data_IF_092799406597
#
_entry.id   IF_092799406597
#
_cell.length_a   1.000
_cell.length_b   1.000
_cell.length_c   1.000
_cell.angle_alpha   90.00
_cell.angle_beta   90.00
_cell.angle_gamma   90.00
#
_symmetry.space_group_name_H-M   'P 1'
#
loop_
_entity.id
_entity.type
_entity.pdbx_description
1 polymer ?
#
# COMPACT_ATOMS: atom_id res chain seq x y z
N UNK A 1 -21.34 28.61 3.27
CA UNK A 1 -20.06 28.60 2.06
C UNK A 1 -19.78 27.14 1.52
N UNK A 2 -19.74 27.05 -0.07
CA UNK A 2 -19.51 26.34 -0.80
C UNK A 2 -18.00 26.51 -1.19
N UNK A 3 -17.54 24.99 -0.70
CA UNK A 3 -15.66 24.74 -0.97
C UNK A 3 -15.90 23.62 -2.78
N UNK A 4 -15.62 24.35 -3.55
CA UNK A 4 -15.36 23.43 -5.12
C UNK A 4 -14.31 23.16 -5.08
N UNK A 5 -13.93 21.66 -4.64
CA UNK A 5 -13.19 20.53 -4.76
C UNK A 5 -13.31 19.58 -6.14
N UNK A 6 -12.01 19.39 -6.61
CA UNK A 6 -11.90 18.65 -8.00
C UNK A 6 -12.44 17.33 -7.69
N UNK A 7 -12.68 16.64 -6.29
CA UNK A 7 -13.60 15.38 -6.46
C UNK A 7 -15.01 15.35 -5.73
N UNK A 8 -15.04 16.47 -4.64
CA UNK A 8 -15.91 16.98 -4.24
C UNK A 8 -16.45 18.44 -3.77
N UNK A 9 -17.54 18.58 -3.83
CA UNK A 9 -18.32 19.56 -3.36
C UNK A 9 -18.49 19.57 -1.85
N UNK A 10 -18.24 20.82 -1.43
CA UNK A 10 -18.94 20.85 0.04
C UNK A 10 -19.48 21.68 0.74
N UNK A 11 -20.67 21.74 1.15
CA UNK A 11 -21.77 22.46 1.38
C UNK A 11 -21.67 23.11 2.46
N UNK A 12 -21.69 24.15 3.44
CA UNK A 12 -21.33 24.27 4.91
C UNK A 12 -22.17 24.89 5.22
N UNK A 13 -23.67 25.36 4.20
CA UNK A 13 -25.20 25.74 4.86
C UNK A 13 -25.74 24.56 5.07
N UNK A 14 -25.67 23.51 4.16
CA UNK A 14 -26.43 22.36 4.34
C UNK A 14 -25.94 20.96 4.76
N UNK A 15 -24.82 21.07 5.66
CA UNK A 15 -23.86 20.28 5.98
C UNK A 15 -24.22 18.92 5.09
N UNK A 16 -23.40 19.10 3.75
CA UNK A 16 -24.11 18.19 2.76
C UNK A 16 -22.48 18.15 2.59
N UNK A 17 -21.61 17.01 2.02
CA UNK A 17 -20.44 16.49 0.69
C UNK A 17 -21.01 15.80 -0.06
N UNK A 18 -20.83 16.12 -1.75
CA UNK A 18 -21.31 15.98 -2.84
C UNK A 18 -19.55 15.37 -3.33
N UNK A 19 -19.86 14.44 -4.24
CA UNK A 19 -18.96 13.76 -4.86
C UNK A 19 -18.77 14.71 -6.11
N UNK A 20 -17.81 14.12 -7.21
CA UNK A 20 -17.97 14.48 -8.75
C UNK A 20 -19.49 14.50 -9.66
N UNK A 21 -19.93 13.53 -9.44
CA UNK A 21 -20.71 13.24 -9.78
C UNK A 21 -22.68 13.54 -8.86
N UNK A 22 -22.38 14.91 -8.23
CA UNK A 22 -23.06 14.80 -7.12
C UNK A 22 -23.92 14.27 -6.43
N UNK A 23 -23.51 12.95 -6.24
CA UNK A 23 -23.68 12.29 -5.43
C UNK A 23 -23.73 12.71 -3.67
N UNK A 24 -24.34 12.00 -2.90
CA UNK A 24 -24.04 12.85 -1.40
C UNK A 24 -23.75 11.52 -0.70
N UNK A 25 -22.20 12.08 -0.29
CA UNK A 25 -21.57 11.50 0.30
C UNK A 25 -22.03 11.36 1.75
N UNK A 26 -21.81 10.29 2.60
CA UNK A 26 -21.93 10.24 4.20
C UNK A 26 -21.30 10.59 5.04
N UNK A 27 -20.64 11.77 4.76
CA UNK A 27 -19.35 11.97 5.88
C UNK A 27 -20.13 13.24 6.85
N UNK A 28 -20.38 12.32 8.18
CA UNK A 28 -20.79 13.22 9.34
C UNK A 28 -19.39 13.28 11.00
N UNK A 29 -20.19 14.13 11.73
CA UNK A 29 -19.51 14.04 12.92
C UNK A 29 -18.10 14.87 12.78
N UNK A 30 -16.94 14.25 13.72
CA UNK A 30 -15.64 15.21 13.53
C UNK A 30 -14.97 14.86 12.43
N UNK A 31 -15.26 13.90 11.16
CA UNK A 31 -14.44 13.79 10.00
C UNK A 31 -15.21 14.98 8.99
N UNK A 32 -16.10 15.40 9.36
CA UNK A 32 -16.65 16.47 8.34
C UNK A 32 -16.23 17.83 9.07
N UNK A 33 -16.15 18.44 10.35
CA UNK A 33 -15.61 19.20 10.71
C UNK A 33 -13.99 19.36 10.13
N UNK A 34 -13.42 18.33 10.32
CA UNK A 34 -12.05 18.48 9.69
C UNK A 34 -11.75 18.73 8.59
N UNK A 35 -12.71 18.01 7.46
CA UNK A 35 -12.81 18.56 6.32
C UNK A 35 -12.91 20.12 6.08
N UNK A 36 -13.34 20.42 6.73
CA UNK A 36 -14.48 22.00 6.86
C UNK A 36 -13.35 23.28 7.24
N UNK A 37 -12.55 22.47 8.32
CA UNK A 37 -11.34 23.05 8.82
C UNK A 37 -10.13 22.99 7.66
N UNK A 38 -9.52 22.05 6.83
CA UNK A 38 -8.96 21.93 5.97
C UNK A 38 -9.03 22.69 4.70
N UNK A 39 -10.35 22.36 4.36
CA UNK A 39 -11.18 23.12 3.31
C UNK A 39 -10.61 24.78 3.09
N UNK A 40 -11.10 25.51 4.41
CA UNK A 40 -10.95 26.59 5.42
C UNK A 40 -9.54 27.46 4.81
N UNK A 41 -8.46 26.33 5.83
CA UNK A 41 -7.11 26.78 6.28
C UNK A 41 -6.19 26.39 5.11
N UNK A 42 -6.63 25.71 4.44
CA UNK A 42 -6.08 24.56 3.42
C UNK A 42 -4.75 23.56 4.07
N UNK A 43 -4.22 24.17 5.16
CA UNK A 43 -3.65 22.92 6.44
C UNK A 43 -3.87 23.59 7.56
N UNK A 44 -3.20 22.26 8.23
CA UNK A 44 -2.85 22.64 10.42
C UNK A 44 -2.63 21.32 10.61
N UNK A 45 -1.78 21.72 12.31
CA UNK A 45 -1.47 20.66 12.64
C UNK A 45 -2.73 20.00 13.19
N UNK A 46 -2.03 19.11 14.04
CA UNK A 46 -2.91 18.17 15.07
C UNK A 46 -3.40 18.93 16.14
N UNK A 47 -2.60 20.09 16.71
CA UNK A 47 -2.95 21.02 17.69
C UNK A 47 -4.08 22.12 16.94
N UNK A 48 -3.72 22.39 15.43
CA UNK A 48 -4.95 22.83 15.45
C UNK A 48 -6.25 22.76 14.75
N UNK A 49 -6.07 22.22 14.31
CA UNK A 49 -7.17 20.47 14.41
C UNK A 49 -8.12 20.48 15.58
N UNK A 50 -7.35 20.09 15.98
CA UNK A 50 -8.50 19.78 17.50
C UNK A 50 -8.65 20.78 18.17
N UNK A 51 -7.67 22.09 18.52
CA UNK A 51 -8.43 23.19 18.98
C UNK A 51 -9.80 23.95 18.27
N UNK A 52 -9.91 23.89 16.80
CA UNK A 52 -11.04 23.79 16.08
C UNK A 52 -12.37 22.71 16.31
N UNK A 53 -12.06 21.47 16.66
CA UNK A 53 -12.87 20.75 16.81
C UNK A 53 -13.58 20.68 18.02
N UNK A 54 -12.87 20.54 19.22
CA UNK A 54 -13.18 20.39 20.70
C UNK A 54 -11.99 20.81 21.97
N UNK A 55 -12.03 22.27 22.36
CA UNK A 55 -11.38 22.52 22.66
C UNK A 55 -10.89 21.82 24.69
N UNK A 56 -11.66 21.42 25.09
CA UNK A 56 -12.00 20.31 26.16
C UNK A 56 -11.69 18.82 26.30
N UNK A 57 -10.90 18.43 24.82
CA UNK A 57 -10.86 17.37 24.27
C UNK A 57 -9.57 17.35 24.09
N UNK A 58 -8.56 16.53 24.53
CA UNK A 58 -7.22 16.05 23.76
C UNK A 58 -7.32 15.11 22.79
N UNK A 59 -7.24 15.62 21.50
CA UNK A 59 -6.97 15.64 20.31
C UNK A 59 -5.31 14.77 20.13
N UNK A 60 -4.92 13.04 20.10
CA UNK A 60 -4.08 12.57 19.49
C UNK A 60 -4.00 13.06 18.24
N UNK A 61 -2.44 12.20 17.95
CA UNK A 61 -2.22 12.08 16.12
C UNK A 61 -3.16 11.06 15.97
N UNK A 62 -3.71 9.85 16.32
CA UNK A 62 -4.53 8.85 16.17
C UNK A 62 -5.65 8.97 15.91
N UNK A 63 -6.35 10.10 16.63
CA UNK A 63 -7.59 10.87 16.17
C UNK A 63 -7.89 11.49 14.92
N UNK A 64 -6.82 12.44 14.59
CA UNK A 64 -6.84 12.91 13.16
C UNK A 64 -6.54 12.29 12.17
N UNK A 65 -5.67 10.89 12.55
CA UNK A 65 -5.24 9.78 11.68
C UNK A 65 -6.58 9.14 11.23
N UNK A 66 -7.33 8.74 11.81
CA UNK A 66 -8.49 8.42 11.62
C UNK A 66 -9.98 8.61 11.16
N UNK A 67 -9.78 10.35 11.59
CA UNK A 67 -10.38 11.19 10.78
C UNK A 67 -10.06 11.63 8.89
N UNK A 68 -8.96 11.42 9.18
CA UNK A 68 -8.58 11.39 7.60
C UNK A 68 -8.65 10.70 6.59
N UNK A 69 -8.42 9.38 7.05
CA UNK A 69 -8.72 8.09 6.77
C UNK A 69 -9.96 7.67 6.22
N UNK A 70 -11.03 7.88 7.16
CA UNK A 70 -12.27 8.04 7.25
C UNK A 70 -13.03 9.07 5.74
N UNK A 71 -12.33 10.25 6.09
CA UNK A 71 -12.40 11.11 4.73
C UNK A 71 -12.19 10.61 3.27
N UNK A 72 -10.91 10.16 3.43
CA UNK A 72 -10.09 9.46 2.01
C UNK A 72 -11.39 8.48 1.76
N UNK A 73 -11.57 7.59 2.59
CA UNK A 73 -12.60 6.18 2.04
C UNK A 73 -13.68 6.21 1.61
N UNK A 74 -14.41 7.71 1.93
CA UNK A 74 -15.61 8.38 1.90
C UNK A 74 -15.77 8.73 0.23
N UNK A 75 -14.87 9.11 0.35
CA UNK A 75 -14.60 10.37 -1.05
C UNK A 75 -13.78 9.60 -2.09
N UNK A 76 -13.02 8.12 -1.61
CA UNK A 76 -12.75 7.42 -3.12
C UNK A 76 -11.16 7.24 -3.10
N UNK A 77 -10.80 9.08 -2.89
CA UNK A 77 -10.22 9.57 -3.17
C UNK A 77 -8.90 10.11 -2.02
N UNK A 78 -7.31 9.96 -2.26
CA UNK A 78 -6.70 10.30 -1.43
C UNK A 78 -5.74 11.88 -1.04
N UNK A 79 -7.17 12.61 -0.60
CA UNK A 79 -7.40 14.16 -0.43
C UNK A 79 -6.58 14.85 0.27
N UNK A 80 -6.63 14.64 1.98
CA UNK A 80 -5.78 14.90 3.07
C UNK A 80 -4.32 13.74 3.52
N UNK A 81 -3.50 14.97 2.61
CA UNK A 81 -1.78 14.27 3.05
C UNK A 81 -1.35 14.87 4.30
N UNK A 82 -0.56 13.68 4.59
CA UNK A 82 0.12 13.92 6.13
C UNK A 82 1.64 13.97 5.53
N UNK A 83 2.44 15.70 5.90
CA UNK A 83 3.53 15.46 5.88
C UNK A 83 4.21 16.88 6.82
N UNK A 84 5.20 16.35 7.04
CA UNK A 84 6.07 17.78 8.07
C UNK A 84 4.78 18.32 9.55
N UNK A 85 4.45 17.07 9.57
CA UNK A 85 3.58 17.46 10.87
C UNK A 85 2.10 18.18 10.49
N UNK A 86 2.05 18.26 9.52
CA UNK A 86 0.83 19.29 8.89
C UNK A 86 -0.12 18.13 7.67
N UNK A 87 -1.22 18.61 8.20
CA UNK A 87 -2.18 17.90 7.49
C UNK A 87 -2.68 18.73 6.53
N UNK A 88 -2.70 18.36 5.08
CA UNK A 88 -2.95 19.51 4.35
C UNK A 88 -3.81 18.89 2.75
N UNK A 89 -4.43 19.74 2.15
CA UNK A 89 -5.42 19.20 0.86
C UNK A 89 -4.33 19.76 -0.21
N UNK A 90 -4.49 18.08 -1.02
CA UNK A 90 -3.59 17.64 -2.00
C UNK A 90 -3.81 18.59 -3.18
N UNK A 91 -4.96 19.78 -3.68
CA UNK A 91 -5.22 20.43 -4.30
C UNK A 91 -5.38 21.99 -3.95
N UNK A 92 -5.23 22.67 -4.92
CA UNK A 92 -5.93 23.89 -4.72
C UNK A 92 -7.49 24.11 -4.87
N UNK A 93 -7.81 25.16 -3.11
CA UNK A 93 -9.49 25.17 -3.16
C UNK A 93 -9.34 26.35 -4.11
N UNK A 94 -10.08 26.13 -5.15
CA UNK A 94 -10.43 28.04 -5.89
C UNK A 94 -11.35 28.24 -5.16
N UNK A 95 -11.63 29.23 -3.72
CA UNK A 95 -12.67 29.97 -3.64
C UNK A 95 -13.00 30.63 -4.22
N UNK A 96 -14.82 30.33 -4.78
CA UNK A 96 -15.20 31.71 -5.56
C UNK A 96 -15.97 31.59 -5.50
N UNK A 97 -16.29 32.79 -4.61
CA UNK A 97 -17.41 34.21 -4.74
C UNK A 97 -18.03 34.40 -5.87
N UNK A 98 -18.97 34.10 -6.70
CA UNK A 98 -19.66 34.60 -7.82
C UNK A 98 -19.19 33.68 -9.27
N UNK A 99 -20.31 33.85 -9.81
CA UNK A 99 -20.01 32.85 -11.10
C UNK A 99 -19.75 33.58 -12.30
N UNK A 100 -18.48 33.25 -12.96
CA UNK A 100 -18.07 34.16 -14.31
C UNK A 100 -17.40 33.39 -14.67
N UNK A 101 -17.87 33.03 -16.45
CA UNK A 101 -17.28 32.37 -17.09
C UNK A 101 -16.34 33.18 -17.72
N UNK A 102 -14.66 32.57 -17.97
CA UNK A 102 -14.14 32.88 -18.96
C UNK A 102 -13.20 31.28 -19.51
N UNK A 103 -13.27 31.62 -20.59
CA UNK A 103 -12.70 30.30 -21.02
C UNK A 103 -11.44 31.34 -21.62
N UNK A 104 -10.35 29.96 -21.84
CA UNK A 104 -9.19 30.70 -22.42
C UNK A 104 -8.33 31.00 -21.38
N UNK A 105 -7.56 29.63 -20.93
CA UNK A 105 -5.98 29.83 -20.68
C UNK A 105 -5.60 28.68 -20.25
N UNK A 106 -6.23 27.87 -19.89
CA UNK A 106 -5.78 25.98 -19.55
C UNK A 106 -4.87 25.52 -20.42
N UNK A 107 -4.85 25.77 -21.86
CA UNK A 107 -3.95 24.86 -21.95
C UNK A 107 -2.24 25.08 -22.15
N UNK A 108 -1.62 26.28 -22.01
CA UNK A 108 -0.80 26.66 -21.33
C UNK A 108 -0.21 26.13 -20.09
N UNK A 109 -0.99 26.35 -19.53
CA UNK A 109 -0.69 26.12 -17.70
C UNK A 109 -0.82 24.34 -17.63
N UNK A 110 -1.13 23.01 -18.74
CA UNK A 110 -1.63 22.10 -18.63
C UNK A 110 -0.36 21.55 -19.71
N UNK A 111 0.31 22.44 -20.39
CA UNK A 111 1.42 21.93 -21.11
C UNK A 111 2.70 22.34 -20.08
N UNK A 112 2.50 23.33 -19.13
CA UNK A 112 4.00 23.61 -18.13
C UNK A 112 3.50 22.46 -16.74
N UNK A 113 2.12 21.89 -16.25
CA UNK A 113 1.92 21.35 -15.61
C UNK A 113 2.25 20.11 -15.82
N UNK A 114 2.02 19.38 -16.95
CA UNK A 114 1.89 17.94 -17.31
C UNK A 114 3.36 17.53 -17.93
N UNK A 115 4.21 19.22 -18.31
CA UNK A 115 5.46 18.43 -18.28
C UNK A 115 6.80 18.98 -17.15
N UNK A 116 6.11 19.41 -16.23
CA UNK A 116 6.63 19.46 -14.60
C UNK A 116 6.54 18.16 -13.51
N UNK A 117 5.51 18.17 -14.08
CA UNK A 117 4.44 16.39 -13.04
C UNK A 117 5.30 15.50 -13.94
N UNK A 118 5.93 15.18 -15.45
CA UNK A 118 6.43 14.52 -16.13
C UNK A 118 8.03 14.30 -15.17
N UNK A 119 8.34 15.44 -15.17
CA UNK A 119 9.73 15.62 -14.60
C UNK A 119 10.07 15.56 -13.31
N UNK A 120 9.34 15.93 -12.17
CA UNK A 120 8.83 15.26 -11.29
C UNK A 120 8.49 13.76 -11.00
N UNK A 121 8.08 13.28 -11.82
CA UNK A 121 7.53 11.69 -11.44
C UNK A 121 8.76 10.94 -12.12
N UNK A 122 9.88 11.11 -12.90
CA UNK A 122 10.99 10.71 -13.33
C UNK A 122 11.91 10.68 -12.23
N UNK A 123 12.07 11.34 -11.31
CA UNK A 123 12.55 12.10 -10.47
C UNK A 123 12.09 11.43 -8.75
N UNK A 124 11.28 11.36 -8.43
CA UNK A 124 10.31 10.82 -7.20
C UNK A 124 9.71 9.34 -7.25
N UNK A 125 9.36 8.88 -8.40
CA UNK A 125 9.13 6.90 -8.39
C UNK A 125 10.63 6.34 -7.94
N UNK A 126 10.23 5.66 -6.90
CA UNK A 126 11.31 4.46 -6.67
C UNK A 126 10.27 3.70 -7.85
N UNK A 127 11.06 3.32 -8.75
CA UNK A 127 10.97 2.19 -10.08
C UNK A 127 9.70 1.47 -9.07
N UNK A 128 8.24 1.92 -9.59
CA UNK A 128 7.59 0.98 -10.01
C UNK A 128 7.80 0.31 -11.17
N UNK A 129 8.98 -0.79 -11.30
CA UNK A 129 9.06 -1.80 -11.82
C UNK A 129 7.47 -2.45 -11.94
N UNK A 130 7.02 -2.49 -13.38
CA UNK A 130 6.22 -3.50 -13.55
C UNK A 130 7.36 -4.85 -13.31
N UNK A 131 7.43 -5.31 -11.79
CA UNK A 131 8.58 -6.40 -11.41
C UNK A 131 7.85 -7.94 -12.17
N UNK A 132 8.45 -7.89 -12.70
CA UNK A 132 8.16 -9.43 -13.08
C UNK A 132 8.82 -10.20 -12.17
N UNK A 133 7.92 -10.98 -11.67
CA UNK A 133 8.40 -11.87 -10.27
C UNK A 133 9.89 -12.76 -11.14
N UNK A 134 10.95 -12.23 -10.50
CA UNK A 134 12.31 -13.01 -10.64
C UNK A 134 12.23 -14.45 -10.30
N UNK A 135 12.39 -15.07 -11.50
CA UNK A 135 12.44 -16.12 -11.27
C UNK A 135 13.64 -16.86 -10.77
N UNK A 136 14.91 -16.33 -11.33
CA UNK A 136 15.98 -16.44 -10.49
C UNK A 136 16.31 -17.11 -8.91
N UNK A 137 15.22 -16.83 -8.06
CA UNK A 137 15.29 -17.16 -6.69
C UNK A 137 14.89 -18.54 -6.70
N UNK A 138 13.72 -18.27 -7.04
CA UNK A 138 13.26 -19.91 -7.22
C UNK A 138 14.04 -21.11 -7.85
N UNK A 139 14.85 -21.12 -8.66
CA UNK A 139 15.37 -21.46 -9.79
C UNK A 139 16.34 -22.13 -8.79
N UNK A 140 17.03 -21.12 -7.86
CA UNK A 140 18.19 -21.48 -6.94
C UNK A 140 17.36 -22.20 -5.57
N UNK A 141 16.68 -22.07 -5.33
CA UNK A 141 15.99 -22.70 -4.31
C UNK A 141 15.56 -24.26 -4.75
N UNK A 142 14.79 -24.09 -6.41
CA UNK A 142 14.70 -25.63 -6.44
C UNK A 142 15.96 -26.52 -6.97
N UNK A 143 17.15 -25.89 -7.28
CA UNK A 143 18.59 -26.84 -7.82
C UNK A 143 19.06 -26.84 -6.06
N UNK A 144 19.14 -26.58 -5.25
CA UNK A 144 19.11 -26.77 -4.08
C UNK A 144 18.51 -27.62 -3.09
N UNK A 145 17.21 -27.78 -3.80
CA UNK A 145 16.13 -28.66 -3.04
C UNK A 145 16.57 -30.39 -4.01
N UNK A 146 16.88 -30.08 -4.99
CA UNK A 146 17.49 -30.90 -6.32
C UNK A 146 18.72 -31.88 -5.57
N UNK A 147 19.30 -31.34 -5.45
CA UNK A 147 21.05 -31.32 -4.07
C UNK A 147 20.71 -32.49 -3.13
N UNK A 148 19.36 -31.88 -2.45
CA UNK A 148 18.99 -32.95 -0.95
C UNK A 148 19.13 -34.04 -1.36
N UNK A 149 18.16 -35.04 -2.14
CA UNK A 149 18.23 -36.26 -2.91
C UNK A 149 19.77 -36.75 -3.36
N UNK A 150 20.52 -36.12 -3.34
CA UNK A 150 22.01 -37.15 -3.33
C UNK A 150 22.41 -37.17 -1.56
N UNK A 151 23.09 -38.55 -1.38
CA UNK A 151 23.55 -38.76 -0.14
C UNK A 151 24.77 -37.43 0.51
N UNK A 152 24.58 -36.76 0.82
CA UNK A 152 26.01 -35.90 1.23
C UNK A 152 25.82 -35.96 2.91
N UNK A 153 27.42 -36.20 3.29
CA UNK A 153 27.69 -37.10 4.35
C UNK A 153 27.76 -35.62 5.81
N UNK A 154 27.46 -34.35 5.08
CA UNK A 154 27.63 -33.19 6.05
C UNK A 154 26.38 -32.72 6.73
N UNK A 155 25.86 -32.94 7.77
CA UNK A 155 24.83 -32.33 8.53
C UNK A 155 24.74 -30.76 8.34
N UNK A 156 25.72 -30.03 8.05
CA UNK A 156 25.73 -28.69 7.52
C UNK A 156 24.90 -28.37 6.21
N UNK A 157 24.85 -29.41 5.23
CA UNK A 157 23.91 -29.06 4.24
C UNK A 157 22.29 -28.76 4.53
N UNK A 158 21.97 -29.90 5.28
CA UNK A 158 20.55 -29.50 5.32
C UNK A 158 20.55 -27.46 6.04
N UNK A 159 21.27 -27.62 7.30
CA UNK A 159 20.98 -25.84 7.58
C UNK A 159 21.12 -25.07 6.58
N UNK A 160 21.99 -25.56 5.71
CA UNK A 160 22.42 -24.29 4.50
C UNK A 160 20.81 -24.20 3.79
N UNK A 161 20.60 -25.68 3.75
CA UNK A 161 19.57 -25.54 2.67
C UNK A 161 18.09 -25.03 2.90
N UNK A 162 18.06 -24.93 4.46
CA UNK A 162 16.69 -24.45 5.26
C UNK A 162 17.13 -23.04 5.26
N UNK A 163 18.12 -22.22 5.51
CA UNK A 163 18.31 -21.04 5.34
C UNK A 163 18.25 -20.36 3.83
N UNK A 164 18.58 -21.07 2.93
CA UNK A 164 18.35 -20.68 1.25
C UNK A 164 16.72 -20.95 1.42
N UNK A 165 16.32 -21.82 1.11
CA UNK A 165 14.50 -22.32 0.74
C UNK A 165 13.56 -20.94 2.02
N UNK A 166 13.89 -21.33 3.04
CA UNK A 166 13.27 -19.77 3.97
C UNK A 166 13.76 -18.54 3.36
N UNK A 167 14.79 -18.06 3.18
CA UNK A 167 15.40 -16.71 2.33
C UNK A 167 14.47 -16.25 1.08
N UNK A 168 14.67 -17.59 0.30
CA UNK A 168 13.45 -17.40 -1.01
C UNK A 168 11.82 -17.58 -1.06
N UNK A 169 11.74 -18.05 0.13
CA UNK A 169 10.17 -17.90 0.44
C UNK A 169 9.88 -16.75 1.15
N UNK A 170 10.28 -16.29 2.06
CA UNK A 170 10.37 -14.45 2.70
C UNK A 170 10.35 -13.87 1.68
N UNK A 171 11.46 -13.96 0.63
CA UNK A 171 11.22 -13.26 -0.27
C UNK A 171 10.46 -13.07 -1.40
N UNK A 172 9.47 -14.05 -1.75
CA UNK A 172 8.23 -14.21 -2.31
C UNK A 172 7.22 -14.35 -1.95
N UNK A 173 7.07 -14.32 -0.36
CA UNK A 173 5.88 -13.94 0.83
C UNK A 173 5.54 -12.33 0.80
N UNK A 174 6.67 -11.80 1.10
CA UNK A 174 7.10 -10.18 1.19
C UNK A 174 6.12 -9.35 -0.38
N UNK A 175 7.06 -10.01 -1.61
CA UNK A 175 6.23 -9.73 -2.91
C UNK A 175 4.92 -9.93 -3.20
N UNK A 176 4.65 -11.59 -2.90
CA UNK A 176 2.93 -11.52 -2.85
C UNK A 176 2.04 -10.19 -1.94
N UNK A 177 2.51 -10.04 -0.33
CA UNK A 177 1.89 -9.33 0.11
C UNK A 177 1.97 -8.01 -0.09
N UNK A 178 3.28 -7.37 -0.86
CA UNK A 178 3.31 -5.98 -0.56
C UNK A 178 2.89 -5.34 -1.76
N UNK A 179 3.47 -5.99 -2.98
CA UNK A 179 3.57 -6.12 -4.61
C UNK A 179 2.18 -6.46 -5.24
N UNK A 180 1.83 -7.45 -5.20
CA UNK A 180 0.04 -8.17 -4.78
C UNK A 180 -0.82 -7.51 -4.12
N UNK A 181 -0.95 -7.69 -2.87
CA UNK A 181 -1.87 -7.38 -2.00
C UNK A 181 -2.70 -8.66 -2.08
N UNK A 182 -2.36 -9.72 -2.73
CA UNK A 182 -2.88 -10.76 -2.61
C UNK A 182 -2.56 -11.53 -1.19
N UNK A 183 -3.62 -11.56 -0.22
CA UNK A 183 -4.01 -12.85 0.90
C UNK A 183 -4.02 -14.16 0.29
N UNK A 184 -3.86 -14.81 -1.15
CA UNK A 184 -4.80 -15.81 -1.19
C UNK A 184 -4.19 -17.41 -1.01
N UNK A 185 -4.29 -18.21 -1.43
CA UNK A 185 -3.48 -19.68 -1.27
C UNK A 185 -2.34 -19.72 -1.14
N UNK A 186 -1.94 -19.32 -2.25
CA UNK A 186 -0.06 -19.10 -2.28
C UNK A 186 0.56 -18.13 -1.53
N UNK A 187 0.21 -17.27 -0.98
CA UNK A 187 0.70 -16.76 0.31
C UNK A 187 1.05 -17.39 1.40
N UNK A 188 -0.25 -18.40 1.63
CA UNK A 188 -0.19 -19.05 2.90
C UNK A 188 0.73 -20.11 2.77
N UNK A 189 0.58 -20.60 1.43
CA UNK A 189 1.80 -21.93 1.49
C UNK A 189 2.80 -21.40 1.97
N UNK A 190 3.32 -20.37 1.31
CA UNK A 190 4.79 -19.84 1.71
C UNK A 190 5.08 -19.54 2.82
N UNK A 191 4.11 -19.05 3.83
CA UNK A 191 4.38 -19.19 5.12
C UNK A 191 4.48 -20.61 5.65
N UNK A 192 3.95 -21.40 5.26
CA UNK A 192 4.20 -22.92 6.07
C UNK A 192 5.01 -23.61 5.12
N UNK A 193 5.83 -23.13 4.33
CA UNK A 193 7.46 -23.52 3.78
C UNK A 193 8.30 -22.73 5.01
N UNK A 194 8.24 -21.70 5.07
CA UNK A 194 8.90 -20.60 6.13
C UNK A 194 8.63 -21.24 7.14
N UNK A 195 7.82 -21.52 7.67
CA UNK A 195 7.52 -22.14 9.26
C UNK A 195 8.25 -23.50 9.34
N UNK A 196 8.07 -24.53 8.15
CA UNK A 196 8.54 -25.86 8.06
C UNK A 196 10.32 -25.97 8.04
N UNK A 197 10.71 -25.04 6.91
CA UNK A 197 12.22 -24.60 6.29
C UNK A 197 13.02 -23.74 7.56
N UNK A 198 12.57 -23.28 8.55
CA UNK A 198 12.66 -22.78 9.93
C UNK A 198 13.99 -22.74 10.02
N UNK A 199 15.42 -22.46 10.38
CA UNK A 199 16.59 -22.71 10.29
C UNK A 199 17.13 -22.50 12.07
N UNK A 200 16.12 -21.67 12.53
CA UNK A 200 15.85 -21.41 13.96
C UNK A 200 15.00 -22.02 14.58
N UNK A 201 14.23 -22.53 14.24
CA UNK A 201 13.07 -23.82 15.08
C UNK A 201 13.32 -25.08 14.20
N UNK A 202 14.55 -25.72 13.85
CA UNK A 202 14.39 -27.09 13.33
C UNK A 202 13.28 -28.00 13.71
N UNK A 203 12.71 -28.40 12.56
CA UNK A 203 11.69 -29.62 13.15
C UNK A 203 12.52 -30.76 12.66
N UNK A 204 12.85 -31.68 13.78
CA UNK A 204 13.72 -32.60 13.35
C UNK A 204 12.79 -34.33 13.22
N UNK A 205 12.36 -34.04 11.96
CA UNK A 205 11.50 -35.33 11.91
C UNK A 205 13.04 -36.64 10.97
N UNK A 206 12.96 -37.27 12.13
CA UNK A 206 14.20 -38.45 11.75
C UNK A 206 14.18 -39.20 10.89
N UNK A 207 13.27 -39.21 9.71
CA UNK A 207 13.02 -40.06 8.51
C UNK A 207 13.43 -39.11 7.47
N UNK A 208 14.33 -39.70 7.03
CA UNK A 208 14.80 -39.00 5.54
C UNK A 208 13.59 -38.84 4.15
N UNK A 209 13.01 -40.56 4.26
CA UNK A 209 12.41 -40.27 3.78
C UNK A 209 10.90 -39.16 3.35
N UNK A 210 10.60 -38.98 4.31
CA UNK A 210 9.47 -37.60 4.71
C UNK A 210 9.97 -36.74 4.23
N UNK A 211 11.39 -36.48 4.33
CA UNK A 211 12.11 -34.88 4.01
C UNK A 211 11.66 -35.15 2.57
N UNK A 212 12.27 -35.84 1.95
CA UNK A 212 12.13 -36.02 0.42
C UNK A 212 10.67 -35.79 -0.15
N UNK A 213 9.92 -36.47 0.61
CA UNK A 213 8.58 -36.36 -0.26
C UNK A 213 8.26 -34.79 0.33
N UNK A 214 8.37 -34.03 1.22
CA UNK A 214 8.39 -32.77 1.33
C UNK A 214 8.95 -31.84 0.58
N UNK A 215 10.44 -32.04 -0.05
CA UNK A 215 11.21 -31.05 -0.96
C UNK A 215 10.77 -31.63 -1.96
N UNK A 216 9.84 -33.13 -2.01
CA UNK A 216 9.21 -33.09 -3.91
C UNK A 216 8.26 -31.52 -3.59
N UNK A 217 6.90 -31.71 -3.07
CA UNK A 217 6.18 -31.36 -2.72
C UNK A 217 6.63 -29.21 -2.92
N UNK A 218 7.93 -28.82 -2.06
CA UNK A 218 8.42 -27.63 -2.33
C UNK A 218 8.37 -27.35 -3.88
N UNK A 219 9.06 -28.29 -4.35
CA UNK A 219 9.84 -27.89 -5.50
C UNK A 219 8.93 -27.68 -6.76
N UNK A 220 7.56 -28.67 -6.46
CA UNK A 220 6.48 -28.60 -7.58
C UNK A 220 5.71 -27.37 -6.76
N UNK A 221 5.50 -27.03 -6.00
CA UNK A 221 4.88 -25.55 -5.98
C UNK A 221 5.62 -24.27 -6.15
N UNK A 222 7.30 -24.15 -6.09
CA UNK A 222 8.15 -23.17 -6.68
C UNK A 222 7.70 -23.33 -8.02
N UNK A 223 7.73 -24.50 -8.72
CA UNK A 223 7.57 -24.39 -10.28
C UNK A 223 5.98 -23.96 -10.47
N UNK A 224 4.92 -24.23 -9.40
CA UNK A 224 3.82 -23.58 -10.28
C UNK A 224 3.78 -22.73 -9.81
N UNK A 225 4.48 -21.67 -9.23
CA UNK A 225 4.61 -20.57 -8.36
C UNK A 225 5.35 -19.56 -10.25
N UNK A 226 6.14 -19.94 -10.61
CA UNK A 226 6.99 -19.60 -11.77
C UNK A 226 5.92 -19.44 -13.02
N UNK A 227 5.02 -20.60 -12.99
CA UNK A 227 4.09 -20.91 -14.04
C UNK A 227 2.87 -20.20 -14.14
N UNK A 228 2.46 -19.64 -13.20
CA UNK A 228 1.63 -18.93 -12.76
C UNK A 228 1.58 -17.14 -12.63
N UNK A 229 3.34 -17.09 -12.20
CA UNK A 229 3.44 -15.77 -12.76
C UNK A 229 4.36 -15.70 -14.48
N UNK A 230 4.20 -16.63 -15.04
CA UNK A 230 4.69 -16.53 -16.62
C UNK A 230 3.95 -15.66 -17.15
N UNK A 231 2.52 -15.66 -17.31
CA UNK A 231 1.24 -15.27 -17.87
C UNK A 231 1.02 -14.00 -17.26
#
# INVERSE_FOLDING_TARGET
MIYNHKYFILDTNTKRVLDENNKELRLTGNSYRVLVFLCANKSGTVTDIGGYLDFAKDYDENHIRQYRYKINLIIGHDIIKYENNLYFLSSEVLETDKIEKNERNTDLLQQKYVKSKQELNESKVPKKESKKLNKIPALIAIIVLLLSFIDWPLYSYYTFLKIIVTGVAIYYAYYLYDVLKKKNFWFWSLVVIVILFNPIIPIYIYNKSIWMVIDVIVIGFLVGLIIKNKK
#
